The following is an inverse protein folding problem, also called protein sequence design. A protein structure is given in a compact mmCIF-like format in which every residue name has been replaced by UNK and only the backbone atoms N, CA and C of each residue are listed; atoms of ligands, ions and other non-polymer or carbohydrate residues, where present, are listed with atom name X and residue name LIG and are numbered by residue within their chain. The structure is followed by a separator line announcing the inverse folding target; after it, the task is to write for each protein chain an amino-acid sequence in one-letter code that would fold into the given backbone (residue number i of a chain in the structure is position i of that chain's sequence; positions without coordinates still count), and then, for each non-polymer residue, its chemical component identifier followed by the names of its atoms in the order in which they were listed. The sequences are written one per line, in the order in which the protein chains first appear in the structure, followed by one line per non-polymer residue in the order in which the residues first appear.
data_IF_288588946518
#
_entry.id   IF_288588946518
#
_cell.length_a   1.000
_cell.length_b   1.000
_cell.length_c   1.000
_cell.angle_alpha   90.00
_cell.angle_beta   90.00
_cell.angle_gamma   90.00
#
_symmetry.space_group_name_H-M   'P 1'
#
loop_
_entity.id
_entity.type
_entity.pdbx_description
1 polymer ?
#
# COMPACT_ATOMS: atom_id res chain seq x y z
N UNK A 1 0.37 8.74 12.73
CA UNK A 1 -0.01 8.91 13.82
C UNK A 1 -1.43 8.13 13.27
N UNK A 2 -2.38 7.45 14.10
CA UNK A 2 -3.46 6.95 13.98
C UNK A 2 -4.24 7.45 15.05
N UNK A 3 -5.39 8.23 14.44
CA UNK A 3 -6.58 9.08 15.16
C UNK A 3 -8.04 8.49 15.66
N UNK A 4 -8.04 7.45 14.88
CA UNK A 4 -9.51 6.74 14.87
C UNK A 4 -9.28 5.26 13.80
N UNK A 5 -10.10 4.49 14.14
CA UNK A 5 -9.92 3.11 13.08
C UNK A 5 -9.16 1.65 14.25
N UNK A 6 -9.08 0.41 13.71
CA UNK A 6 -8.27 -0.33 14.05
C UNK A 6 -8.13 -1.12 12.23
N UNK A 7 -6.79 -1.58 12.42
CA UNK A 7 -5.73 -2.33 11.24
C UNK A 7 -4.79 -2.49 11.72
N UNK A 8 -4.24 -2.51 10.54
CA UNK A 8 -2.69 -2.67 10.12
C UNK A 8 -1.79 -2.38 8.78
N UNK A 9 -0.69 -2.31 9.28
CA UNK A 9 0.28 -1.44 8.00
C UNK A 9 0.87 -2.50 7.47
N UNK A 10 1.41 -3.03 6.57
CA UNK A 10 2.47 -3.61 5.73
C UNK A 10 3.93 -2.79 5.38
N UNK A 11 4.87 -3.38 6.14
CA UNK A 11 6.16 -2.44 5.29
C UNK A 11 7.50 -3.38 5.39
N UNK A 12 8.22 -3.26 4.40
CA UNK A 12 9.35 -3.77 3.83
C UNK A 12 10.20 -3.49 2.87
N UNK A 13 11.69 -3.70 2.87
CA UNK A 13 12.35 -3.42 1.79
C UNK A 13 12.39 -3.94 1.00
N UNK A 14 12.94 -3.02 -0.27
CA UNK A 14 12.53 -4.02 -1.34
C UNK A 14 13.50 -5.46 -2.20
N UNK A 15 12.62 -6.16 -1.78
CA UNK A 15 13.79 -7.71 -2.45
C UNK A 15 12.94 -8.38 -1.45
N UNK A 16 12.35 -7.95 -0.27
CA UNK A 16 11.54 -8.77 0.79
C UNK A 16 10.32 -8.99 1.21
N UNK A 17 9.83 -9.87 1.71
CA UNK A 17 8.81 -10.30 2.24
C UNK A 17 7.51 -8.95 2.77
N UNK A 18 6.12 -8.80 2.46
CA UNK A 18 5.49 -7.49 3.59
C UNK A 18 5.34 -8.36 5.09
N UNK A 19 6.04 -6.80 6.13
CA UNK A 19 6.32 -7.61 7.47
C UNK A 19 5.27 -7.16 7.93
N UNK A 20 4.48 -6.94 9.07
CA UNK A 20 2.85 -6.75 9.31
C UNK A 20 3.33 -6.14 10.83
N UNK A 21 2.35 -5.01 10.81
CA UNK A 21 2.34 -4.43 11.95
C UNK A 21 1.12 -3.52 12.46
N UNK A 22 0.47 -4.25 12.95
CA UNK A 22 -1.08 -4.34 13.74
C UNK A 22 -0.51 -3.01 14.70
N UNK A 23 -1.56 -2.00 14.63
CA UNK A 23 -2.06 -0.25 15.04
C UNK A 23 -3.38 -0.69 15.84
N UNK A 24 -3.06 0.99 17.01
CA UNK A 24 -4.55 1.07 17.85
C UNK A 24 -4.29 2.69 17.88
N UNK A 25 -5.54 3.28 18.03
CA UNK A 25 -5.29 4.61 18.46
C UNK A 25 -4.18 4.94 18.96
N UNK A 26 -2.99 6.31 18.37
CA UNK A 26 -2.31 6.67 18.98
C UNK A 26 -1.00 6.48 18.65
N UNK A 27 -1.14 4.75 17.54
CA UNK A 27 0.06 4.00 17.10
C UNK A 27 1.04 5.37 16.02
N UNK A 28 2.02 5.45 16.05
CA UNK A 28 2.91 6.47 14.83
C UNK A 28 3.89 5.14 14.44
N UNK A 29 2.95 5.00 13.02
CA UNK A 29 3.77 4.22 11.74
C UNK A 29 4.70 5.27 11.15
N UNK A 30 6.20 4.85 11.14
CA UNK A 30 7.01 4.95 10.59
C UNK A 30 8.02 4.32 9.42
N UNK A 31 7.39 4.12 8.28
CA UNK A 31 8.23 3.99 7.28
C UNK A 31 9.56 4.03 6.92
N UNK A 32 10.83 3.28 7.16
CA UNK A 32 11.78 3.71 6.50
C UNK A 32 12.21 4.52 5.78
N UNK A 33 13.29 4.84 5.19
CA UNK A 33 13.64 5.45 3.85
C UNK A 33 13.73 4.43 2.60
N UNK A 34 12.96 4.83 1.53
CA UNK A 34 13.06 3.71 0.45
C UNK A 34 12.02 2.06 1.15
N UNK A 35 11.27 2.11 1.86
CA UNK A 35 10.56 1.04 2.07
C UNK A 35 9.34 1.16 1.39
N UNK A 36 9.01 0.14 0.31
CA UNK A 36 7.46 0.20 0.95
C UNK A 36 6.59 -0.06 1.54
N UNK A 37 5.11 0.36 1.37
CA UNK A 37 4.57 0.09 2.62
C UNK A 37 2.92 0.61 1.63
N UNK A 38 2.22 0.04 2.64
CA UNK A 38 0.73 -0.60 2.86
C UNK A 38 -0.15 -0.07 3.99
N UNK A 39 -1.61 0.50 4.00
CA UNK A 39 -2.09 0.27 5.13
C UNK A 39 -3.26 0.08 4.93
N UNK A 40 -3.68 -1.14 5.86
CA UNK A 40 -4.99 -1.49 6.11
C UNK A 40 -6.33 -1.42 6.82
N UNK A 41 -6.98 -0.83 6.47
CA UNK A 41 -8.18 -0.78 7.72
C UNK A 41 -9.18 -2.20 7.68
N UNK A 42 -9.01 -2.85 8.82
CA UNK A 42 -9.93 -3.90 9.34
C UNK A 42 -11.19 -3.50 9.68
N UNK A 43 -11.59 -2.41 10.62
CA UNK A 43 -13.16 -2.72 11.35
C UNK A 43 -14.14 -1.79 10.46
N UNK A 44 -15.18 -1.90 11.43
CA UNK A 44 -16.40 -1.28 10.38
C UNK A 44 -16.64 -0.32 10.65
N UNK A 45 -15.51 0.67 10.92
CA UNK A 45 -15.43 2.12 10.73
C UNK A 45 -14.28 3.16 10.32
N UNK A 46 -14.75 3.95 9.85
CA UNK A 46 -13.12 5.06 9.28
C UNK A 46 -11.87 5.09 9.92
N UNK A 47 -10.92 4.43 9.31
CA UNK A 47 -9.96 5.01 10.00
C UNK A 47 -9.32 6.33 9.37
N UNK A 48 -8.52 7.01 10.75
CA UNK A 48 -8.19 8.48 10.37
C UNK A 48 -6.73 8.58 10.50
N UNK A 49 -5.96 9.31 9.77
CA UNK A 49 -4.82 9.45 10.02
C UNK A 49 -3.86 10.87 9.91
N UNK A 50 -3.57 11.29 10.83
CA UNK A 50 -2.15 11.86 10.59
C UNK A 50 -1.24 11.39 10.33
N UNK A 51 -0.94 11.95 9.32
CA UNK A 51 0.64 11.64 8.11
C UNK A 51 1.42 12.91 8.19
N UNK A 52 2.27 13.10 8.91
CA UNK A 52 3.04 14.24 9.16
C UNK A 52 4.55 13.89 7.38
N UNK A 53 4.61 14.74 6.63
CA UNK A 53 5.67 14.25 5.64
C UNK A 53 6.46 15.56 6.01
N UNK A 54 8.15 15.05 5.97
CA UNK A 54 8.59 16.10 5.41
C UNK A 54 9.06 16.83 4.42
N UNK A 55 8.61 18.17 3.94
CA UNK A 55 8.97 18.67 2.89
C UNK A 55 10.15 18.41 2.11
N UNK A 56 10.48 17.60 0.38
CA UNK A 56 11.39 17.58 -0.14
C UNK A 56 12.16 15.71 0.06
N UNK A 57 10.89 15.13 0.56
CA UNK A 57 11.20 13.59 0.59
C UNK A 57 10.55 12.75 -0.80
N UNK A 58 10.06 13.63 -1.29
CA UNK A 58 9.44 12.99 -2.24
C UNK A 58 10.08 13.00 -3.65
N UNK A 59 11.11 11.61 -3.88
CA UNK A 59 11.44 11.67 -5.07
C UNK A 59 10.80 11.47 -5.95
N UNK A 60 10.84 12.54 -7.02
CA UNK A 60 10.47 13.14 -8.87
C UNK A 60 11.27 12.38 -10.10
N UNK A 61 10.31 11.83 -10.70
CA UNK A 61 11.28 11.87 -11.97
C UNK A 61 11.84 13.41 -12.52
N UNK A 62 12.57 13.16 -14.04
CA UNK A 62 13.38 14.35 -14.50
C UNK A 62 12.16 15.64 -14.82
N UNK A 63 10.56 15.06 -14.86
CA UNK A 63 9.79 15.68 -15.06
C UNK A 63 8.55 16.28 -14.14
N UNK A 64 9.63 16.13 -12.83
CA UNK A 64 9.21 16.45 -11.62
C UNK A 64 7.94 15.87 -10.86
N UNK A 65 7.41 15.09 -11.16
CA UNK A 65 6.09 14.26 -11.01
C UNK A 65 6.83 12.65 -10.00
N UNK A 66 6.17 12.64 -8.85
CA UNK A 66 6.17 11.78 -7.46
C UNK A 66 6.55 10.69 -8.23
N UNK A 67 7.81 10.35 -8.09
CA UNK A 67 7.62 8.57 -8.62
C UNK A 67 6.84 7.35 -7.77
N UNK A 68 6.07 7.86 -6.72
CA UNK A 68 4.95 7.28 -5.94
C UNK A 68 3.64 7.18 -6.30
N UNK A 69 3.83 8.26 -7.61
CA UNK A 69 2.23 8.05 -8.46
C UNK A 69 3.06 7.16 -9.77
N UNK A 70 3.64 6.73 -9.79
CA UNK A 70 4.25 6.41 -11.14
C UNK A 70 4.08 4.58 -11.04
N UNK A 71 3.46 4.18 -11.87
CA UNK A 71 3.45 2.43 -11.46
C UNK A 71 4.97 2.12 -11.85
N UNK A 72 5.20 0.77 -11.02
CA UNK A 72 6.47 0.59 -10.86
C UNK A 72 6.84 -0.47 -12.27
N UNK A 73 6.28 -0.95 -12.88
CA UNK A 73 6.21 -1.75 -14.32
C UNK A 73 6.71 -0.81 -15.30
N UNK A 74 6.83 0.65 -14.98
CA UNK A 74 7.87 1.83 -15.65
C UNK A 74 8.29 2.74 -15.01
N UNK A 75 8.99 1.97 -14.07
CA UNK A 75 10.24 2.76 -12.78
C UNK A 75 10.02 3.15 -12.16
N UNK A 76 8.35 3.52 -12.05
CA UNK A 76 8.18 4.64 -10.41
C UNK A 76 8.39 3.51 -9.14
N UNK A 77 7.74 3.85 -8.23
CA UNK A 77 7.44 3.53 -6.79
C UNK A 77 6.11 3.37 -6.27
N UNK A 78 4.66 2.70 -7.21
CA UNK A 78 3.67 2.28 -6.78
C UNK A 78 3.33 1.26 -7.32
N UNK A 79 2.75 0.21 -6.36
CA UNK A 79 2.76 -0.93 -6.74
C UNK A 79 0.95 -0.93 -7.30
N UNK A 80 0.98 -1.38 -8.44
CA UNK A 80 -0.38 -1.24 -9.10
C UNK A 80 -1.24 -2.31 -8.50
N UNK A 81 -2.66 -2.07 -8.11
CA UNK A 81 -3.70 -2.89 -7.65
C UNK A 81 -3.17 -4.02 -7.86
N UNK A 82 -3.44 -4.82 -9.41
CA UNK A 82 -2.91 -5.92 -10.51
C UNK A 82 -1.85 -6.70 -9.86
N UNK A 83 -1.14 -5.80 -9.39
CA UNK A 83 0.22 -6.39 -8.87
C UNK A 83 0.73 -6.88 -7.59
N UNK A 84 -0.36 -6.25 -7.11
CA UNK A 84 -0.47 -6.84 -5.06
C UNK A 84 -0.45 -8.15 -4.96
N UNK A 85 0.54 -8.42 -4.39
CA UNK A 85 0.78 -10.05 -4.01
C UNK A 85 -0.57 -10.74 -3.70
N UNK A 86 -1.18 -12.06 -3.37
CA UNK A 86 -1.96 -12.76 -3.42
C UNK A 86 -1.87 -13.34 -1.83
N UNK A 87 -0.58 -12.94 -1.29
CA UNK A 87 -0.62 -13.14 0.24
C UNK A 87 -1.16 -11.76 1.27
N UNK A 88 -1.18 -10.52 0.36
CA UNK A 88 -1.47 -9.30 0.41
C UNK A 88 -2.94 -9.12 0.61
N UNK A 89 -3.68 -9.98 -0.19
CA UNK A 89 -5.07 -9.91 -0.64
C UNK A 89 -5.50 -10.73 0.48
N UNK A 90 -5.13 -12.41 0.55
CA UNK A 90 -5.96 -13.00 1.42
C UNK A 90 -6.06 -12.38 2.91
N UNK A 91 -4.57 -11.88 3.35
CA UNK A 91 -4.52 -11.18 4.72
C UNK A 91 -5.60 -10.37 5.26
N UNK A 92 -5.75 -9.48 3.79
CA UNK A 92 -6.58 -8.47 4.28
C UNK A 92 -8.24 -9.17 3.84
N UNK A 93 -8.69 -10.21 3.31
CA UNK A 93 -9.63 -10.70 3.38
C UNK A 93 -9.98 -11.51 4.72
N UNK A 94 -9.16 -12.15 4.84
CA UNK A 94 -9.16 -13.03 6.37
C UNK A 94 -8.95 -12.04 7.65
N UNK A 95 -8.49 -11.20 7.86
CA UNK A 95 -8.80 -9.37 8.35
C UNK A 95 -10.03 -9.43 8.53
N UNK A 96 -10.29 -9.09 7.60
CA UNK A 96 -11.90 -8.50 7.42
C UNK A 96 -12.97 -9.32 7.64
N UNK A 97 -12.34 -10.96 7.37
CA UNK A 97 -13.25 -12.08 7.86
C UNK A 97 -14.06 -12.20 9.33
N UNK A 98 -12.80 -11.74 9.72
CA UNK A 98 -12.73 -12.00 11.20
C UNK A 98 -13.37 -10.83 11.88
N UNK A 99 -14.03 -9.87 11.22
CA UNK A 99 -15.12 -8.78 12.15
C UNK A 99 -16.30 -9.09 11.30
N UNK A 100 -16.25 -10.20 10.25
CA UNK A 100 -17.60 -10.26 9.73
C UNK A 100 -17.74 -9.43 8.46
N UNK A 101 -16.84 -8.83 7.79
CA UNK A 101 -16.51 -7.51 6.92
C UNK A 101 -16.25 -8.60 5.71
N UNK A 102 -16.43 -8.00 4.68
CA UNK A 102 -16.18 -8.56 3.13
C UNK A 102 -15.28 -7.46 2.51
N UNK A 103 -14.69 -7.82 1.62
CA UNK A 103 -13.55 -7.08 0.79
C UNK A 103 -14.13 -6.36 -0.63
N UNK A 104 -14.41 -4.89 -0.88
CA UNK A 104 -15.13 -5.16 -1.89
C UNK A 104 -13.49 -4.11 -3.00
N UNK A 105 -12.62 -4.73 -2.59
CA UNK A 105 -11.13 -4.30 -3.72
C UNK A 105 -11.59 -4.87 -5.37
N UNK A 106 -12.40 -5.83 -5.33
CA UNK A 106 -12.15 -6.77 -6.43
C UNK A 106 -12.60 -5.86 -7.75
N UNK A 107 -13.61 -4.86 -7.04
CA UNK A 107 -14.09 -3.80 -8.57
C UNK A 107 -12.81 -2.95 -9.05
N UNK A 108 -11.78 -2.56 -7.91
CA UNK A 108 -10.41 -2.14 -8.06
C UNK A 108 -9.60 -2.85 -8.80
N UNK A 109 -9.48 -3.67 -8.69
CA UNK A 109 -8.80 -4.48 -9.46
C UNK A 109 -8.73 -4.88 -10.87
N UNK A 110 -10.09 -4.88 -11.32
CA UNK A 110 -10.81 -5.01 -12.21
C UNK A 110 -10.73 -3.74 -13.43
N UNK A 111 -11.24 -2.63 -12.45
CA UNK A 111 -11.02 -1.45 -12.99
C UNK A 111 -9.76 -1.09 -13.75
N UNK A 112 -8.83 -1.44 -12.99
CA UNK A 112 -7.55 -0.80 -13.68
C UNK A 112 -7.03 -1.54 -14.67
N UNK A 113 -7.65 -3.04 -14.70
CA UNK A 113 -6.95 -3.76 -15.93
C UNK A 113 -6.47 -2.85 -17.62
N UNK A 114 -7.38 -2.42 -17.58
CA UNK A 114 -6.94 -1.61 -18.81
C UNK A 114 -6.25 -0.67 -19.16
N UNK A 115 -5.67 0.13 -18.18
CA UNK A 115 -5.02 0.77 -18.02
C UNK A 115 -3.55 0.47 -17.37
N UNK A 116 -3.05 -0.74 -17.53
CA UNK A 116 -2.02 -1.25 -16.92
C UNK A 116 -0.81 -0.86 -17.37
N UNK A 117 0.25 -0.61 -17.77
CA UNK A 117 1.28 -0.62 -18.11
C UNK A 117 2.02 -2.12 -18.20
N UNK A 118 2.86 -2.41 -19.52
CA UNK A 118 3.37 -3.57 -19.68
C UNK A 118 3.99 -4.38 -18.61
N UNK A 119 3.96 -5.48 -18.53
CA UNK A 119 5.34 -5.61 -17.72
C UNK A 119 6.90 -5.26 -17.34
N UNK A 120 7.85 -5.02 -16.73
CA UNK A 120 8.98 -4.67 -16.92
C UNK A 120 9.71 -6.01 -17.65
N UNK A 121 10.18 -6.07 -18.21
CA UNK A 121 11.26 -6.82 -19.23
C UNK A 121 12.09 -7.31 -18.28
N UNK A 122 12.28 -8.64 -18.19
CA UNK A 122 12.74 -9.03 -16.78
C UNK A 122 14.61 -8.70 -17.55
N UNK A 123 15.08 -8.05 -15.90
CA UNK A 123 16.27 -7.96 -16.12
C UNK A 123 17.15 -9.15 -16.87
N UNK A 124 18.55 -8.58 -17.85
CA UNK A 124 19.33 -9.82 -18.34
C UNK A 124 20.33 -10.31 -17.60
#
# INVERSE_FOLDING_TARGET
IILSGEGYSLMWPDGEEPRYYPWEVGTMIVPPNMWWHQHFNTGPTPSRYLAFKYEGVAVRNAQGVPKSWISSRIGGDQIDYADESVAVRSRFTDALSSQDLSSDMKQFYEAELPDLPPMPMPAK
#
